data_IF_538713955509
#
_entry.id   IF_538713955509
#
_cell.length_a   1.000
_cell.length_b   1.000
_cell.length_c   1.000
_cell.angle_alpha   90.00
_cell.angle_beta   90.00
_cell.angle_gamma   90.00
#
_symmetry.space_group_name_H-M   'P 1'
#
loop_
_entity.id
_entity.type
_entity.pdbx_description
1 polymer ?
#
# COMPACT_ATOMS: atom_id res chain seq x y z
N UNK A 1 -12.74 -16.50 -0.55
CA UNK A 1 -12.41 -15.20 -1.19
C UNK A 1 -12.30 -13.85 -0.51
N UNK A 2 -11.31 -13.87 -0.26
CA UNK A 2 -10.20 -13.12 0.83
C UNK A 2 -10.28 -11.45 0.13
N UNK A 3 -11.41 -10.84 1.66
CA UNK A 3 -11.32 -9.62 1.37
C UNK A 3 -10.25 -8.50 0.54
N UNK A 4 -10.34 -8.15 -0.53
CA UNK A 4 -9.70 -6.87 -0.57
C UNK A 4 -9.26 -6.08 0.31
N UNK A 5 -7.75 -6.38 1.30
CA UNK A 5 -7.88 -5.11 1.80
C UNK A 5 -6.97 -4.22 1.73
N UNK A 6 -7.86 -2.94 1.60
CA UNK A 6 -7.34 -1.88 1.61
C UNK A 6 -6.78 -1.48 3.24
N UNK A 7 -5.13 -1.23 2.22
CA UNK A 7 -4.55 -0.28 3.60
C UNK A 7 -4.02 0.96 3.58
N UNK A 8 -3.90 1.72 4.52
CA UNK A 8 -4.02 3.38 4.56
C UNK A 8 -2.56 3.38 5.28
N UNK A 9 -1.31 4.33 4.24
CA UNK A 9 -0.08 4.81 5.48
C UNK A 9 -0.25 6.09 4.99
N UNK A 10 0.51 6.87 6.39
CA UNK A 10 0.33 8.30 6.18
C UNK A 10 1.90 8.60 6.95
N UNK A 11 2.66 9.84 6.26
CA UNK A 11 3.62 10.50 6.39
C UNK A 11 3.59 11.51 5.79
N UNK A 12 3.93 12.85 7.38
CA UNK A 12 4.66 14.15 6.11
C UNK A 12 3.62 14.89 5.86
N UNK A 13 1.51 14.66 6.16
CA UNK A 13 1.14 15.63 5.66
C UNK A 13 0.25 14.27 4.10
N UNK A 14 1.17 13.36 3.83
CA UNK A 14 0.33 12.45 2.66
C UNK A 14 -0.43 11.55 2.99
N UNK A 15 -1.32 10.68 2.76
CA UNK A 15 -1.92 9.78 3.17
C UNK A 15 -1.22 8.83 1.76
N UNK A 16 -0.73 7.32 1.52
CA UNK A 16 -0.81 6.40 0.30
C UNK A 16 -2.14 5.33 0.61
N UNK A 17 -3.16 4.98 -0.18
CA UNK A 17 -4.01 3.97 -0.38
C UNK A 17 -3.00 2.99 -1.15
N UNK A 18 -3.34 1.68 -0.57
CA UNK A 18 -2.53 0.53 -0.80
C UNK A 18 -3.31 -0.08 -0.79
N UNK A 19 -3.23 -1.74 -1.47
CA UNK A 19 -3.99 -2.97 -1.30
C UNK A 19 -3.03 -3.98 -1.43
N UNK A 20 -3.01 -5.45 -0.45
CA UNK A 20 -2.74 -6.46 -0.95
C UNK A 20 -3.19 -7.16 -1.40
N UNK A 21 -3.19 -8.21 -2.34
CA UNK A 21 -3.70 -8.91 -3.05
C UNK A 21 -2.75 -10.32 -3.50
N UNK A 22 -3.17 -11.36 -2.67
CA UNK A 22 -2.27 -13.21 -2.41
C UNK A 22 -1.03 -12.41 -2.17
N UNK A 23 -0.11 -11.86 -2.86
CA UNK A 23 1.37 -11.38 -2.46
C UNK A 23 2.07 -10.12 -3.08
N UNK A 24 0.91 -9.66 -3.39
CA UNK A 24 1.01 -8.30 -4.55
C UNK A 24 0.41 -7.00 -3.87
N UNK A 25 1.48 -6.03 -4.19
CA UNK A 25 1.02 -4.89 -3.11
C UNK A 25 1.04 -3.83 -4.63
N UNK A 26 -0.35 -3.28 -4.21
CA UNK A 26 -0.99 -2.06 -5.32
C UNK A 26 -1.09 -1.03 -4.95
N UNK A 27 -0.23 0.26 -5.34
CA UNK A 27 -0.69 1.73 -4.85
C UNK A 27 -1.91 2.04 -5.60
N UNK A 28 -2.60 2.88 -4.99
CA UNK A 28 -4.56 3.16 -5.36
C UNK A 28 -3.88 4.37 -5.56
N UNK A 29 -3.24 5.27 -4.78
CA UNK A 29 -3.45 6.67 -4.34
C UNK A 29 -2.63 7.49 -3.94
N UNK A 30 -1.97 8.52 -4.13
CA UNK A 30 -1.19 9.04 -3.23
C UNK A 30 -2.46 10.81 -2.69
N UNK A 31 -2.66 10.81 -1.38
CA UNK A 31 -3.42 12.27 -1.38
C UNK A 31 -2.89 12.87 -0.03
N UNK A 32 -3.06 14.63 -0.09
CA UNK A 32 -3.09 15.01 1.37
C UNK A 32 -3.71 14.64 2.43
N UNK A 33 -3.28 14.48 4.04
CA UNK A 33 -4.26 13.54 4.57
C UNK A 33 -5.02 15.39 5.44
N UNK A 34 -4.47 16.14 4.97
CA UNK A 34 -5.41 17.32 6.18
C UNK A 34 -6.84 16.94 5.11
N UNK A 35 -6.57 17.14 3.53
CA UNK A 35 -7.62 17.56 2.92
C UNK A 35 -8.23 16.59 1.89
N UNK A 36 -7.53 15.37 1.73
CA UNK A 36 -7.97 14.42 0.98
C UNK A 36 -7.63 14.91 -0.10
N UNK A 37 -6.92 15.97 -0.73
CA UNK A 37 -6.82 15.92 -2.36
C UNK A 37 -5.94 15.49 -3.20
N UNK A 38 -5.91 14.89 -3.92
CA UNK A 38 -5.18 13.87 -4.71
C UNK A 38 -3.92 14.49 -5.33
N UNK A 39 -2.93 14.10 -4.67
CA UNK A 39 -1.34 14.61 -4.60
C UNK A 39 -0.75 13.70 -5.91
N UNK A 40 -1.00 12.73 -6.11
CA UNK A 40 -0.92 11.84 -7.39
C UNK A 40 -1.70 11.17 -7.79
N UNK A 41 -1.89 10.77 -9.15
CA UNK A 41 -3.19 10.23 -9.94
C UNK A 41 -2.40 8.97 -10.61
N UNK A 42 -2.74 8.04 -10.35
CA UNK A 42 -2.49 7.01 -11.51
C UNK A 42 -3.60 6.31 -12.31
N UNK A 43 -3.75 5.88 -13.88
CA UNK A 43 -4.56 5.95 -14.57
C UNK A 43 -5.24 4.19 -13.94
N UNK A 44 -6.32 4.66 -13.97
CA UNK A 44 -7.37 3.31 -13.96
C UNK A 44 -6.51 2.21 -14.85
N UNK A 45 -6.80 1.07 -14.06
CA UNK A 45 -5.99 -0.46 -14.85
C UNK A 45 -4.66 -0.21 -15.01
N UNK A 46 -3.76 0.66 -14.54
CA UNK A 46 -2.14 0.44 -14.41
C UNK A 46 -1.27 0.56 -13.09
N UNK A 47 -2.36 0.37 -12.15
CA UNK A 47 -2.22 0.95 -10.80
C UNK A 47 -0.40 0.49 -10.77
N UNK A 48 0.36 1.11 -10.49
CA UNK A 48 1.86 0.54 -9.99
C UNK A 48 1.69 -0.38 -8.46
N UNK A 49 2.90 -1.04 -8.50
CA UNK A 49 3.21 -2.27 -7.28
C UNK A 49 4.12 -0.61 -6.44
N UNK A 50 4.81 -1.26 -5.36
CA UNK A 50 5.77 -0.27 -4.40
C UNK A 50 7.02 -0.11 -5.45
N UNK A 51 7.61 -0.86 -5.78
CA UNK A 51 8.68 -0.47 -6.34
C UNK A 51 8.78 0.19 -7.90
N UNK A 52 7.31 0.05 -8.30
CA UNK A 52 6.88 0.92 -9.92
C UNK A 52 6.89 2.41 -9.43
N UNK A 53 6.03 2.40 -8.20
CA UNK A 53 5.82 4.00 -8.08
C UNK A 53 7.11 4.73 -7.29
N UNK A 54 8.02 3.89 -6.44
CA UNK A 54 8.93 4.30 -6.22
C UNK A 54 10.00 5.07 -7.24
N UNK A 55 10.19 4.01 -8.18
CA UNK A 55 11.04 4.40 -9.27
C UNK A 55 10.11 5.96 -9.62
N UNK A 56 9.19 6.18 -10.17
CA UNK A 56 8.12 6.91 -10.91
C UNK A 56 8.35 8.25 -9.65
N UNK A 57 8.46 8.07 -8.53
CA UNK A 57 8.42 9.14 -7.01
C UNK A 57 10.00 9.04 -6.49
N UNK A 58 10.70 9.31 -7.18
CA UNK A 58 12.09 8.77 -5.40
C UNK A 58 12.31 9.67 -4.48
N UNK A 59 11.64 11.03 -4.68
CA UNK A 59 11.24 12.20 -3.77
C UNK A 59 10.46 11.83 -2.56
N UNK A 60 9.85 10.57 -3.07
CA UNK A 60 9.10 10.26 -1.63
C UNK A 60 9.11 9.23 -1.25
N UNK A 61 10.88 8.63 -1.07
CA UNK A 61 11.29 7.85 -0.45
C UNK A 61 11.02 7.37 0.99
N UNK A 62 10.82 8.37 2.10
CA UNK A 62 10.39 8.24 3.43
C UNK A 62 9.11 7.52 3.45
N UNK A 63 8.02 8.41 2.48
CA UNK A 63 6.66 7.52 2.64
C UNK A 63 6.72 5.74 1.76
N UNK A 64 7.79 5.46 0.78
CA UNK A 64 7.57 4.63 0.44
C UNK A 64 8.42 3.55 1.59
N UNK A 65 9.02 3.68 2.17
CA UNK A 65 9.69 2.96 3.66
C UNK A 65 8.84 2.83 4.52
N UNK A 66 7.88 3.78 4.88
CA UNK A 66 6.85 3.59 5.65
C UNK A 66 6.00 2.68 5.04
N UNK A 67 4.97 2.73 3.85
CA UNK A 67 4.44 1.81 3.12
C UNK A 67 5.15 0.33 3.37
N UNK A 68 6.16 0.00 2.86
CA UNK A 68 7.30 -1.15 3.28
C UNK A 68 7.23 -1.49 4.37
N UNK A 69 7.53 -0.94 5.56
CA UNK A 69 7.16 -1.44 7.14
C UNK A 69 5.56 -1.73 7.55
N UNK A 70 4.55 -0.84 6.89
CA UNK A 70 3.60 -1.40 6.95
C UNK A 70 2.88 -2.94 6.21
N UNK A 71 3.50 -2.77 5.51
CA UNK A 71 3.41 -4.31 4.50
C UNK A 71 4.24 -5.55 5.22
N UNK A 72 5.35 -5.24 5.63
CA UNK A 72 5.80 -6.40 6.58
C UNK A 72 5.17 -6.41 7.62
N UNK A 73 4.84 -5.73 8.10
CA UNK A 73 3.69 -6.11 9.65
C UNK A 73 2.42 -6.33 9.06
N UNK A 74 1.96 -6.21 8.15
CA UNK A 74 0.95 -7.21 7.85
C UNK A 74 1.00 -8.49 7.12
N UNK A 75 2.17 -8.69 6.33
CA UNK A 75 2.45 -9.97 6.07
C UNK A 75 3.30 -10.96 7.26
N UNK A 76 3.69 -10.42 8.75
CA UNK A 76 3.93 -11.30 9.72
C UNK A 76 3.15 -11.10 10.71
N UNK A 77 1.52 -10.16 10.22
CA UNK A 77 0.85 -10.92 11.73
C UNK A 77 -0.30 -11.67 10.99
N UNK A 78 -0.22 -12.01 9.87
CA UNK A 78 -1.16 -13.03 9.09
C UNK A 78 -0.71 -14.22 9.68
N UNK A 79 -1.99 -14.77 10.31
CA UNK A 79 -1.82 -16.25 11.32
C UNK A 79 -1.47 -16.95 9.79
N UNK A 80 0.01 -18.15 10.05
CA UNK A 80 -0.71 -19.16 9.16
C UNK A 80 -1.37 -20.02 9.79
N UNK A 81 -2.75 -19.73 9.61
CA UNK A 81 -3.55 -20.65 9.51
C UNK A 81 -3.26 -22.34 9.77
N UNK A 82 -2.04 -23.16 9.77
CA UNK A 82 -2.25 -24.32 9.32
C UNK A 82 -3.70 -25.06 9.35
N UNK A 83 -4.19 -25.37 8.36
CA UNK A 83 -5.73 -25.68 8.14
C UNK A 83 -5.52 -27.26 9.06
N UNK A 84 -6.39 -26.48 10.26
CA UNK A 84 -6.58 -28.02 11.14
C UNK A 84 -7.58 -28.88 10.59
N UNK A 85 -7.49 -29.51 9.96
CA UNK A 85 -8.54 -30.50 9.60
C UNK A 85 -8.00 -30.93 10.37
N UNK A 86 -9.24 -31.56 11.53
CA UNK A 86 -9.45 -32.60 12.08
C UNK A 86 -10.66 -33.23 12.16
#
# INVERSE_FOLDING_TARGET
>A
MFPDEVHRTELDGMQVVWQLRRCRITIISISSSADGIPLVSFAPGRLPDLARAREQLPQLSALWDAVRRDLWEQLMHRPFLPSLRM
#
